data_IF_119172725606
#
_entry.id   IF_119172725606
#
_cell.length_a   1.000
_cell.length_b   1.000
_cell.length_c   1.000
_cell.angle_alpha   90.00
_cell.angle_beta   90.00
_cell.angle_gamma   90.00
#
_symmetry.space_group_name_H-M   'P 1'
#
loop_
_entity.id
_entity.type
_entity.pdbx_description
1 polymer ?
#
# COMPACT_ATOMS: atom_id res chain seq x y z
N UNK A 1 0.66 -25.91 -15.73
CA UNK A 1 1.29 -26.15 -14.44
C UNK A 1 1.27 -24.37 -13.57
N UNK A 2 1.44 -24.40 -12.18
CA UNK A 2 1.74 -22.86 -11.80
C UNK A 2 3.04 -23.27 -10.59
N UNK A 3 4.45 -22.55 -10.99
CA UNK A 3 5.11 -22.87 -9.47
C UNK A 3 5.16 -21.71 -9.29
N UNK A 4 5.32 -21.34 -7.90
CA UNK A 4 4.84 -20.41 -6.82
C UNK A 4 6.47 -20.55 -5.99
N UNK A 5 7.11 -19.34 -6.34
CA UNK A 5 8.34 -18.92 -5.87
C UNK A 5 8.34 -17.65 -5.20
N UNK A 6 9.62 -17.43 -4.06
CA UNK A 6 9.44 -16.21 -3.69
C UNK A 6 10.76 -15.43 -4.45
N UNK A 7 10.68 -14.27 -4.24
CA UNK A 7 11.42 -13.53 -5.30
C UNK A 7 11.52 -11.71 -3.92
N UNK A 8 12.40 -11.39 -4.13
CA UNK A 8 12.85 -9.59 -3.44
C UNK A 8 13.09 -9.19 -4.83
N UNK A 9 12.03 -8.04 -4.81
CA UNK A 9 12.66 -6.17 -5.62
C UNK A 9 13.15 -5.69 -4.79
N UNK A 10 14.61 -5.87 -5.17
CA UNK A 10 16.21 -5.33 -5.17
C UNK A 10 16.51 -4.31 -6.80
N UNK A 11 17.13 -2.95 -6.32
CA UNK A 11 17.47 -2.39 -7.18
C UNK A 11 16.71 -2.23 -8.93
N UNK A 12 15.52 -2.16 -8.74
CA UNK A 12 14.74 -2.42 -9.49
C UNK A 12 14.43 -3.23 -10.49
N UNK A 13 14.86 -4.65 -9.91
CA UNK A 13 15.13 -6.23 -10.45
C UNK A 13 14.31 -6.84 -9.32
N UNK A 14 13.47 -7.77 -9.65
CA UNK A 14 12.61 -8.97 -9.28
C UNK A 14 13.89 -10.21 -9.29
N UNK A 15 14.40 -10.43 -7.89
CA UNK A 15 15.24 -11.05 -7.73
C UNK A 15 14.82 -12.61 -7.34
N UNK A 16 14.86 -13.39 -7.83
CA UNK A 16 14.34 -15.06 -7.15
C UNK A 16 15.42 -15.50 -6.41
N UNK A 17 14.77 -15.93 -5.13
CA UNK A 17 15.44 -16.73 -3.86
C UNK A 17 16.30 -17.95 -4.32
N UNK A 18 16.13 -18.67 -5.37
CA UNK A 18 16.21 -19.72 -5.84
C UNK A 18 16.05 -20.00 -7.50
N UNK A 19 16.71 -20.61 -7.97
CA UNK A 19 16.46 -20.48 -9.58
C UNK A 19 15.12 -21.09 -10.08
N UNK A 20 15.20 -20.75 -11.01
CA UNK A 20 13.64 -21.32 -11.91
C UNK A 20 14.05 -22.58 -12.57
N UNK A 21 13.33 -23.74 -11.97
CA UNK A 21 13.32 -24.78 -12.64
C UNK A 21 12.67 -24.95 -14.24
N UNK A 22 12.69 -24.30 -15.07
CA UNK A 22 12.99 -24.52 -16.18
C UNK A 22 13.85 -24.38 -17.38
N UNK A 23 13.10 -25.15 -18.21
CA UNK A 23 14.42 -25.14 -19.47
C UNK A 23 15.21 -23.47 -20.42
N UNK A 24 16.52 -23.73 -20.42
CA UNK A 24 16.77 -22.22 -20.69
C UNK A 24 16.25 -21.62 -22.47
N UNK A 25 15.89 -20.67 -22.42
CA UNK A 25 15.17 -20.07 -23.27
C UNK A 25 13.57 -20.21 -23.31
N UNK A 26 13.26 -21.17 -22.16
CA UNK A 26 12.01 -20.91 -21.97
C UNK A 26 11.20 -19.56 -21.35
N UNK A 27 9.71 -19.18 -22.20
CA UNK A 27 9.05 -17.77 -22.41
C UNK A 27 8.16 -18.07 -20.73
N UNK A 28 8.29 -17.32 -20.16
CA UNK A 28 7.56 -16.99 -18.74
C UNK A 28 6.46 -15.78 -18.81
N UNK A 29 5.50 -15.89 -18.17
CA UNK A 29 4.53 -14.70 -17.91
C UNK A 29 4.43 -14.34 -16.26
N UNK A 30 4.63 -13.17 -15.79
CA UNK A 30 5.07 -12.80 -14.52
C UNK A 30 4.12 -12.17 -13.96
N UNK A 31 3.16 -12.28 -13.32
CA UNK A 31 1.82 -11.80 -12.17
C UNK A 31 2.63 -11.32 -10.84
N UNK A 32 2.91 -9.73 -10.85
CA UNK A 32 2.94 -9.35 -9.50
C UNK A 32 2.08 -8.71 -8.73
N UNK A 33 1.85 -9.35 -7.48
CA UNK A 33 0.81 -8.84 -6.61
C UNK A 33 1.39 -7.80 -5.39
N UNK A 34 1.29 -6.36 -5.32
CA UNK A 34 2.11 -5.79 -4.42
C UNK A 34 1.17 -5.81 -3.53
N UNK A 35 1.77 -5.66 -1.94
CA UNK A 35 1.21 -5.45 -1.02
C UNK A 35 0.29 -4.51 -0.74
N UNK A 36 -1.18 -4.49 -0.68
CA UNK A 36 -1.93 -3.25 -0.63
C UNK A 36 -1.33 -2.10 0.48
N UNK A 37 -1.23 -0.82 -0.08
CA UNK A 37 -0.66 -0.09 1.12
C UNK A 37 -1.62 0.06 2.62
N UNK A 38 -1.03 0.04 3.55
CA UNK A 38 -1.72 0.40 4.59
C UNK A 38 -3.02 0.99 4.91
N UNK A 39 -3.37 1.65 4.11
CA UNK A 39 -4.05 3.02 4.21
C UNK A 39 -5.57 2.18 3.36
N UNK A 40 -5.24 1.17 1.83
CA UNK A 40 -6.10 0.47 1.16
C UNK A 40 -6.72 -0.89 2.23
N UNK A 41 -5.45 -1.19 3.14
CA UNK A 41 -5.85 -2.65 3.60
C UNK A 41 -7.32 -2.08 5.13
N UNK A 42 -6.40 -1.14 5.36
CA UNK A 42 -7.08 -0.28 6.51
C UNK A 42 -8.65 0.99 6.23
N UNK A 43 -8.67 0.41 4.84
CA UNK A 43 -10.22 1.44 3.90
C UNK A 43 -11.41 0.88 4.73
N UNK A 44 -12.18 2.15 5.22
CA UNK A 44 -13.09 1.07 6.07
C UNK A 44 -13.42 0.32 7.71
N UNK A 45 -12.12 0.01 8.38
CA UNK A 45 -12.05 -0.22 9.42
C UNK A 45 -12.37 0.77 10.49
N UNK A 46 -12.20 2.13 10.31
CA UNK A 46 -12.29 3.15 11.34
C UNK A 46 -14.10 2.82 11.19
N UNK A 47 -15.17 2.70 10.35
CA UNK A 47 -16.50 2.92 10.77
C UNK A 47 -16.66 4.23 10.51
N UNK A 48 -15.99 4.52 9.21
CA UNK A 48 -16.71 6.45 8.87
C UNK A 48 -17.58 6.30 8.67
N UNK A 49 -18.76 6.89 9.18
CA UNK A 49 -20.18 7.27 8.90
C UNK A 49 -20.65 8.61 8.21
N UNK A 50 -19.38 9.29 8.32
CA UNK A 50 -19.74 10.94 7.36
C UNK A 50 -19.53 10.87 5.96
N UNK A 51 -19.44 11.60 5.06
CA UNK A 51 -19.00 11.87 3.61
C UNK A 51 -17.35 12.10 3.88
N UNK A 52 -17.13 12.22 2.36
CA UNK A 52 -15.58 12.29 1.98
C UNK A 52 -15.53 13.54 2.64
N UNK A 53 -16.71 14.61 1.68
CA UNK A 53 -16.55 16.18 2.30
C UNK A 53 -16.20 16.65 3.43
N UNK A 54 -17.13 15.70 4.53
CA UNK A 54 -16.98 16.19 5.92
C UNK A 54 -15.39 15.40 6.45
N UNK A 55 -14.81 14.49 6.14
CA UNK A 55 -13.44 13.90 6.14
C UNK A 55 -12.22 15.19 5.46
N UNK A 56 -12.48 15.32 4.60
CA UNK A 56 -11.93 16.49 4.03
C UNK A 56 -12.16 17.78 4.75
N UNK A 57 -12.95 18.41 5.25
CA UNK A 57 -13.31 19.49 6.02
C UNK A 57 -12.39 19.31 7.48
N UNK A 58 -13.01 18.29 8.48
CA UNK A 58 -12.03 17.47 9.30
C UNK A 58 -10.34 17.30 9.53
N UNK A 59 -9.98 17.27 8.03
CA UNK A 59 -8.43 17.09 8.25
C UNK A 59 -7.90 18.63 8.13
N UNK A 60 -8.51 19.39 7.86
CA UNK A 60 -7.82 21.36 7.68
C UNK A 60 -8.85 21.97 8.63
N UNK A 61 -9.48 21.24 9.88
CA UNK A 61 -10.61 22.34 10.75
C UNK A 61 -9.30 22.73 11.61
N UNK A 62 -9.20 24.01 11.63
CA UNK A 62 -8.06 24.73 12.77
C UNK A 62 -8.51 24.44 14.58
N UNK A 63 -9.75 24.17 14.78
CA UNK A 63 -10.56 23.52 15.81
C UNK A 63 -10.27 22.31 16.53
N UNK A 64 -9.87 21.16 15.20
CA UNK A 64 -9.77 20.11 15.29
C UNK A 64 -8.35 20.04 16.01
N UNK A 65 -7.03 20.64 15.52
CA UNK A 65 -5.63 20.59 15.52
C UNK A 65 -5.52 20.32 17.13
N UNK A 66 -4.30 19.38 17.00
CA UNK A 66 -3.78 19.08 18.33
C UNK A 66 -2.13 18.96 18.31
N UNK A 67 -1.80 19.43 19.23
CA UNK A 67 -2.33 20.51 20.42
C UNK A 67 -3.11 21.76 20.24
N UNK A 68 -3.59 22.20 20.49
CA UNK A 68 -4.76 23.40 19.97
C UNK A 68 -3.99 24.55 19.66
N UNK A 69 -4.31 25.80 18.52
CA UNK A 69 -3.33 26.60 17.83
C UNK A 69 -3.47 27.76 19.61
N UNK A 70 -2.12 28.15 19.39
CA UNK A 70 -1.69 29.26 20.11
C UNK A 70 -2.91 30.19 20.30
N UNK A 71 -3.55 30.42 21.28
CA UNK A 71 -4.27 31.41 21.64
C UNK A 71 -4.13 33.12 21.33
N UNK A 72 -4.59 33.44 20.27
CA UNK A 72 -3.74 35.40 19.96
C UNK A 72 -4.01 36.31 20.96
N UNK A 73 -3.19 37.03 21.45
CA UNK A 73 -3.19 37.98 23.11
C UNK A 73 -4.15 39.05 22.82
#
# INVERSE_FOLDING_TARGET
MAITLDAVYENGALKLTQPLPLQEHEKVRVTVHTAISKARRTAGLMGWKGSAELADRFAVDPELDFPPPPEEP
#
